data_IF_160533492194
#
_entry.id   IF_160533492194
#
_cell.length_a   1.000
_cell.length_b   1.000
_cell.length_c   1.000
_cell.angle_alpha   90.00
_cell.angle_beta   90.00
_cell.angle_gamma   90.00
#
_symmetry.space_group_name_H-M   'P 1'
#
loop_
_entity.id
_entity.type
_entity.pdbx_description
1 polymer ?
#
# COMPACT_ATOMS: atom_id res chain seq x y z
N UNK A 1 4.10 5.68 34.60
CA UNK A 1 3.94 5.70 32.76
C UNK A 1 2.98 4.34 32.73
N UNK A 2 2.18 4.53 31.65
CA UNK A 2 1.72 3.23 31.16
C UNK A 2 2.64 3.32 30.13
N UNK A 3 2.87 1.67 29.68
CA UNK A 3 3.90 1.42 28.56
C UNK A 3 2.92 1.46 27.47
N UNK A 4 3.37 1.77 26.30
CA UNK A 4 2.81 2.09 24.62
C UNK A 4 2.27 0.94 24.71
N UNK A 5 2.49 -0.31 24.64
CA UNK A 5 1.85 -1.40 24.57
C UNK A 5 0.27 -0.98 25.12
N UNK A 6 0.66 -1.12 26.58
CA UNK A 6 -1.05 -1.17 27.26
C UNK A 6 -1.75 0.25 26.70
N UNK A 7 -0.97 1.54 26.28
CA UNK A 7 -2.15 2.07 25.98
C UNK A 7 -2.66 1.95 24.29
N UNK A 8 -1.63 1.29 23.52
CA UNK A 8 -2.51 0.47 22.17
C UNK A 8 -3.04 -0.54 22.65
N UNK A 9 -3.07 -1.51 23.55
CA UNK A 9 -4.35 -2.51 23.68
C UNK A 9 -5.64 -1.91 24.57
N UNK A 10 -5.52 -0.72 25.02
CA UNK A 10 -6.80 -0.06 25.97
C UNK A 10 -7.15 0.56 24.69
N UNK A 11 -6.97 1.22 23.99
CA UNK A 11 -7.42 1.98 22.88
C UNK A 11 -7.98 1.04 22.01
N UNK A 12 -7.38 0.18 21.03
CA UNK A 12 -8.20 -0.82 20.36
C UNK A 12 -9.15 -1.87 21.41
N UNK A 13 -8.81 -1.86 22.85
CA UNK A 13 -9.87 -3.30 23.48
C UNK A 13 -9.72 -4.58 23.12
N UNK A 14 -8.08 -4.81 22.62
CA UNK A 14 -7.77 -5.77 22.30
C UNK A 14 -6.34 -6.16 23.48
N UNK A 15 -5.75 -7.22 23.78
CA UNK A 15 -5.11 -7.65 24.76
C UNK A 15 -4.16 -8.92 24.13
N UNK A 16 -2.24 -8.57 23.94
CA UNK A 16 -2.06 -9.70 23.44
C UNK A 16 -1.98 -10.88 24.52
N UNK A 17 -1.82 -12.36 24.17
CA UNK A 17 -1.17 -13.33 25.01
C UNK A 17 -0.39 -12.95 25.55
N UNK A 18 -0.13 -13.63 27.00
CA UNK A 18 0.34 -13.62 27.39
C UNK A 18 0.99 -14.89 28.45
N UNK A 19 2.31 -15.28 28.20
CA UNK A 19 3.38 -16.52 27.90
C UNK A 19 4.28 -16.23 29.44
N UNK A 20 4.38 -17.13 30.14
CA UNK A 20 5.09 -16.78 31.24
C UNK A 20 5.68 -15.48 31.92
N UNK A 21 4.66 -14.47 31.36
CA UNK A 21 4.96 -13.23 31.91
C UNK A 21 5.09 -12.13 31.71
N UNK A 22 5.31 -12.48 29.66
CA UNK A 22 5.42 -11.89 28.65
C UNK A 22 5.03 -11.85 27.67
N UNK A 23 4.35 -11.10 26.75
CA UNK A 23 3.24 -10.79 25.80
C UNK A 23 4.17 -11.66 24.33
N UNK A 24 3.34 -12.28 23.87
CA UNK A 24 3.55 -12.84 22.73
C UNK A 24 3.83 -12.04 21.94
N UNK A 25 4.53 -10.79 21.46
CA UNK A 25 5.20 -10.59 20.37
C UNK A 25 6.55 -10.20 20.27
N UNK A 26 7.15 -10.26 19.19
CA UNK A 26 8.37 -10.18 18.90
C UNK A 26 8.93 -8.68 17.72
N UNK A 27 9.60 -7.65 18.59
CA UNK A 27 9.78 -6.70 17.69
C UNK A 27 11.30 -6.59 17.19
N UNK A 28 11.89 -6.87 15.92
CA UNK A 28 12.93 -7.06 15.45
C UNK A 28 13.10 -5.99 14.66
N UNK A 29 14.20 -4.97 14.73
CA UNK A 29 14.81 -4.32 14.95
C UNK A 29 16.03 -4.60 13.67
N UNK A 30 16.34 -3.93 12.21
CA UNK A 30 17.23 -4.21 11.36
C UNK A 30 17.71 -3.40 10.50
N UNK A 31 19.13 -3.00 10.25
CA UNK A 31 20.04 -2.45 9.52
C UNK A 31 19.87 -3.09 7.71
N UNK A 32 19.28 -4.08 8.29
CA UNK A 32 19.13 -4.79 6.48
C UNK A 32 18.58 -4.10 5.67
N UNK A 33 18.48 -4.20 4.12
CA UNK A 33 18.29 -3.18 3.39
C UNK A 33 17.82 -4.51 2.27
N UNK A 34 15.92 -4.97 2.22
CA UNK A 34 15.43 -5.70 1.42
C UNK A 34 15.41 -5.75 0.00
N UNK A 35 15.21 -6.57 -0.71
CA UNK A 35 15.53 -6.12 -2.00
C UNK A 35 14.67 -5.03 -2.75
N UNK A 36 13.28 -5.32 -2.08
CA UNK A 36 11.68 -4.43 -2.51
C UNK A 36 12.45 -2.88 -2.10
N UNK A 37 13.43 -2.42 -1.11
CA UNK A 37 14.08 -1.25 -0.84
C UNK A 37 15.04 -1.23 -1.38
N UNK A 38 15.83 -1.60 -2.23
CA UNK A 38 17.39 -1.44 -3.54
C UNK A 38 17.21 0.05 -4.11
N UNK A 39 15.21 -0.26 -4.72
CA UNK A 39 15.34 1.03 -5.50
C UNK A 39 15.20 2.33 -4.69
N UNK A 40 14.63 2.71 -3.51
CA UNK A 40 14.54 3.63 -3.02
C UNK A 40 15.91 4.00 -1.86
N UNK A 41 17.31 3.72 -1.80
CA UNK A 41 18.32 3.75 -1.64
C UNK A 41 18.75 4.09 -2.85
N UNK A 42 18.57 3.94 -4.05
CA UNK A 42 19.42 4.38 -5.51
C UNK A 42 18.74 5.34 -6.09
N UNK A 43 17.85 6.31 -5.41
CA UNK A 43 17.26 7.49 -5.77
C UNK A 43 16.59 7.07 -7.20
N UNK A 44 15.34 8.12 -7.48
CA UNK A 44 13.90 8.07 -8.60
C UNK A 44 13.74 9.05 -8.51
N UNK A 45 12.52 9.34 -9.78
CA UNK A 45 12.77 10.48 -10.86
C UNK A 45 11.86 12.14 -10.82
N UNK A 46 12.98 13.42 -11.30
CA UNK A 46 12.82 15.12 -11.32
C UNK A 46 11.55 15.16 -12.20
N UNK A 47 11.20 14.95 -12.92
CA UNK A 47 10.36 15.43 -13.82
C UNK A 47 9.38 14.49 -14.37
N UNK A 48 8.24 14.14 -13.66
CA UNK A 48 7.05 13.05 -14.24
C UNK A 48 6.11 13.73 -15.18
N UNK A 49 5.62 14.68 -15.40
CA UNK A 49 4.93 15.26 -16.60
C UNK A 49 5.66 14.92 -17.89
N UNK A 50 6.94 15.38 -18.19
CA UNK A 50 8.24 15.48 -19.01
C UNK A 50 8.77 13.84 -19.42
N UNK A 51 8.45 12.89 -18.25
CA UNK A 51 9.03 11.71 -18.55
C UNK A 51 7.52 11.08 -19.07
N UNK A 52 6.30 11.15 -18.54
CA UNK A 52 5.18 10.40 -18.57
C UNK A 52 4.78 11.02 -20.47
N UNK A 53 4.88 12.19 -20.77
CA UNK A 53 4.97 12.79 -22.05
C UNK A 53 5.95 12.17 -22.98
N UNK A 54 7.08 11.94 -22.49
CA UNK A 54 8.56 11.11 -23.15
C UNK A 54 7.92 9.80 -23.58
N UNK A 55 7.28 8.99 -22.52
CA UNK A 55 6.90 7.77 -22.98
C UNK A 55 5.70 7.61 -23.74
N UNK A 56 4.19 8.51 -23.57
CA UNK A 56 3.56 8.99 -24.33
C UNK A 56 3.63 9.12 -25.72
N UNK A 57 5.12 10.27 -26.21
CA UNK A 57 5.47 10.51 -27.19
C UNK A 57 6.28 9.17 -27.76
N UNK A 58 7.11 8.10 -26.97
CA UNK A 58 7.70 7.37 -27.72
C UNK A 58 6.44 6.16 -28.25
N UNK A 59 5.36 5.80 -26.96
CA UNK A 59 3.96 5.49 -27.51
C UNK A 59 3.67 5.68 -29.14
N UNK A 60 3.20 7.12 -29.00
CA UNK A 60 3.12 7.39 -30.26
C UNK A 60 4.33 7.45 -31.69
N UNK A 61 5.21 7.25 -31.41
CA UNK A 61 6.46 7.06 -32.24
C UNK A 61 6.22 5.72 -32.56
N UNK A 62 5.98 4.55 -31.92
CA UNK A 62 5.83 2.86 -32.06
C UNK A 62 4.33 3.03 -32.67
N UNK A 63 3.74 3.88 -32.56
CA UNK A 63 2.14 3.18 -33.16
C UNK A 63 2.11 3.75 -34.81
N UNK A 64 2.70 5.26 -35.18
CA UNK A 64 3.27 5.85 -36.20
C UNK A 64 4.74 5.07 -37.36
N UNK A 65 4.96 4.24 -36.40
CA UNK A 65 5.98 2.64 -37.27
C UNK A 65 5.06 1.37 -37.14
N UNK A 66 4.09 1.20 -36.82
CA UNK A 66 3.31 0.14 -36.96
C UNK A 66 2.47 0.49 -38.10
N UNK A 67 1.94 2.06 -37.99
CA UNK A 67 0.95 2.57 -39.61
C UNK A 67 2.19 2.43 -40.66
N UNK A 68 3.60 2.72 -40.44
CA UNK A 68 3.68 2.91 -41.25
C UNK A 68 3.97 0.66 -42.28
N UNK A 69 4.20 -0.34 -40.91
CA UNK A 69 4.08 -1.15 -41.12
C UNK A 69 2.86 -1.93 -41.57
N UNK A 70 1.76 -2.09 -40.70
CA UNK A 70 0.98 -2.93 -40.79
C UNK A 70 -0.26 -2.69 -42.11
N UNK A 71 -0.15 -1.71 -42.96
CA UNK A 71 -0.82 -1.45 -44.57
C UNK A 71 0.08 -2.81 -45.33
N UNK A 72 1.10 -2.54 -45.12
CA UNK A 72 2.64 -3.11 -45.69
C UNK A 72 2.94 -4.36 -45.58
N UNK A 73 2.29 -4.75 -44.52
CA UNK A 73 2.11 -6.56 -44.07
C UNK A 73 1.83 -7.32 -44.95
N UNK A 74 0.01 -7.04 -45.84
CA UNK A 74 -0.35 -7.97 -46.57
C UNK A 74 0.37 -8.20 -47.89
N UNK A 75 1.17 -6.96 -48.11
CA UNK A 75 1.75 -6.76 -49.66
C UNK A 75 3.47 -7.63 -49.55
N UNK A 76 4.03 -7.34 -48.73
CA UNK A 76 5.42 -8.14 -47.87
C UNK A 76 4.95 -9.75 -48.07
N UNK A 77 3.83 -10.41 -47.29
CA UNK A 77 3.41 -11.91 -47.31
C UNK A 77 3.20 -12.03 -48.58
N UNK A 78 2.46 -11.36 -49.67
CA UNK A 78 2.13 -11.93 -51.02
C UNK A 78 3.32 -11.89 -51.50
N UNK A 79 4.44 -10.87 -51.55
CA UNK A 79 5.84 -10.72 -52.33
C UNK A 79 6.47 -11.94 -51.83
N UNK A 80 6.52 -12.77 -50.75
CA UNK A 80 7.37 -13.93 -50.12
C UNK A 80 6.89 -15.33 -51.03
N UNK A 81 5.65 -15.31 -51.40
CA UNK A 81 5.03 -16.30 -51.32
C UNK A 81 5.04 -15.96 -52.91
N UNK A 82 5.21 -14.88 -53.85
CA UNK A 82 4.98 -15.17 -54.77
C UNK A 82 5.55 -13.71 -55.72
N UNK A 83 6.66 -13.21 -56.71
CA UNK A 83 6.98 -12.44 -57.39
C UNK A 83 6.30 -11.13 -58.12
N UNK A 84 6.34 -9.88 -57.56
CA UNK A 84 5.66 -8.73 -58.06
C UNK A 84 5.47 -8.81 -59.11
N UNK A 85 4.32 -8.58 -60.07
CA UNK A 85 4.01 -8.58 -61.48
C UNK A 85 4.68 -7.40 -61.49
N UNK A 86 4.96 -6.49 -61.07
CA UNK A 86 5.47 -5.15 -61.67
C UNK A 86 7.11 -4.65 -60.78
N UNK A 87 8.04 -5.61 -61.12
CA UNK A 87 9.31 -5.58 -60.57
C UNK A 87 9.82 -3.88 -60.28
N UNK A 88 9.84 -3.00 -60.81
CA UNK A 88 10.10 -1.78 -60.60
C UNK A 88 9.48 -1.16 -59.87
N UNK A 89 7.96 -1.01 -59.82
CA UNK A 89 7.43 -0.63 -59.01
C UNK A 89 7.54 -1.30 -57.49
N UNK A 90 7.60 -2.45 -57.07
CA UNK A 90 7.90 -3.13 -56.55
C UNK A 90 9.37 -2.70 -55.57
N UNK A 91 10.23 -2.45 -56.39
CA UNK A 91 11.61 -1.54 -56.16
C UNK A 91 11.56 -0.40 -55.34
N UNK A 92 10.92 0.78 -56.47
CA UNK A 92 10.21 1.95 -55.32
C UNK A 92 9.34 2.08 -54.19
N UNK A 93 8.14 0.82 -54.41
CA UNK A 93 7.83 0.80 -53.05
C UNK A 93 8.57 0.62 -51.65
N UNK A 94 9.91 -0.66 -52.59
CA UNK A 94 10.62 -1.08 -50.71
C UNK A 94 11.40 -0.04 -50.61
N UNK A 95 12.04 0.49 -51.64
CA UNK A 95 13.15 1.67 -51.36
C UNK A 95 12.18 3.16 -50.34
N UNK A 96 11.17 3.51 -51.04
CA UNK A 96 10.08 4.58 -50.16
C UNK A 96 9.78 4.03 -48.89
N UNK A 97 8.97 2.52 -48.80
CA UNK A 97 8.95 2.05 -46.72
C UNK A 97 10.39 2.10 -46.45
N UNK A 98 11.70 1.87 -46.58
CA UNK A 98 13.00 1.80 -46.28
C UNK A 98 13.11 3.14 -45.93
N UNK A 99 13.06 4.11 -46.50
CA UNK A 99 12.83 5.42 -46.22
C UNK A 99 12.60 6.07 -45.46
N UNK A 100 11.01 5.88 -45.54
CA UNK A 100 10.03 5.89 -44.21
C UNK A 100 10.25 5.18 -43.30
N UNK A 101 10.97 4.28 -42.54
CA UNK A 101 11.39 3.39 -41.63
C UNK A 101 12.39 3.69 -40.93
N UNK A 102 13.49 4.30 -41.82
CA UNK A 102 14.93 4.65 -41.36
C UNK A 102 14.30 6.10 -40.38
N UNK A 103 13.70 7.03 -41.36
CA UNK A 103 13.18 8.36 -40.74
C UNK A 103 12.58 8.30 -39.55
N UNK A 104 11.79 7.26 -39.15
CA UNK A 104 10.80 6.59 -38.02
C UNK A 104 11.44 6.60 -36.99
N UNK A 105 12.80 5.33 -37.21
CA UNK A 105 13.36 4.76 -36.30
C UNK A 105 14.31 6.13 -35.53
N UNK A 106 14.84 6.58 -36.59
CA UNK A 106 15.63 7.96 -35.90
C UNK A 106 15.19 8.91 -35.21
N UNK A 107 13.79 9.31 -35.15
CA UNK A 107 13.10 9.81 -34.42
C UNK A 107 12.82 9.27 -32.91
N UNK A 108 12.49 8.05 -33.43
CA UNK A 108 12.06 7.03 -31.95
C UNK A 108 13.32 7.25 -31.12
N UNK A 109 14.74 6.90 -31.40
CA UNK A 109 15.69 6.60 -30.56
C UNK A 109 16.31 8.33 -30.80
N UNK A 110 16.03 9.19 -30.62
CA UNK A 110 16.31 10.33 -30.49
C UNK A 110 15.69 10.57 -29.10
N UNK A 111 13.73 10.33 -29.59
CA UNK A 111 12.94 10.57 -28.13
C UNK A 111 13.33 9.56 -27.30
N UNK A 112 13.83 8.41 -27.07
CA UNK A 112 14.34 7.15 -26.13
C UNK A 112 15.96 8.05 -25.34
N UNK A 113 16.26 8.79 -26.37
CA UNK A 113 17.87 9.19 -25.35
C UNK A 113 17.56 10.18 -25.07
N UNK A 114 16.38 11.41 -25.36
CA UNK A 114 16.18 12.27 -24.84
C UNK A 114 15.47 12.15 -23.17
N UNK A 115 14.69 11.46 -23.52
CA UNK A 115 14.05 10.66 -21.95
C UNK A 115 14.97 9.88 -21.04
N UNK A 116 15.81 9.33 -21.85
CA UNK A 116 16.79 8.55 -20.87
C UNK A 116 17.98 9.83 -20.18
N UNK A 117 17.95 10.50 -20.74
CA UNK A 117 18.83 11.98 -19.87
C UNK A 117 17.78 12.71 -18.79
N UNK A 118 16.46 12.61 -19.35
CA UNK A 118 15.58 13.17 -18.62
C UNK A 118 15.46 12.10 -17.30
N UNK A 119 15.52 11.06 -17.07
CA UNK A 119 15.36 10.13 -16.33
C UNK A 119 16.48 9.86 -15.24
N UNK A 120 18.10 10.69 -15.91
CA UNK A 120 19.23 10.71 -15.44
C UNK A 120 19.18 11.56 -14.20
N UNK A 121 18.20 12.90 -14.88
CA UNK A 121 18.40 14.05 -13.84
C UNK A 121 17.35 13.90 -12.75
N UNK A 122 16.40 13.09 -12.55
CA UNK A 122 15.44 13.02 -11.73
C UNK A 122 15.34 12.27 -10.56
N UNK A 123 14.80 13.04 -9.23
CA UNK A 123 14.74 13.25 -7.74
C UNK A 123 13.13 12.71 -7.37
N UNK A 124 13.20 12.22 -6.30
CA UNK A 124 11.84 11.16 -5.77
C UNK A 124 10.58 11.61 -5.48
N UNK A 125 10.02 12.28 -6.20
CA UNK A 125 8.57 12.87 -5.67
C UNK A 125 7.34 11.95 -6.42
N UNK A 126 8.05 10.91 -7.45
CA UNK A 126 6.99 10.28 -8.31
C UNK A 126 6.86 8.72 -9.15
N UNK A 127 7.01 8.43 -7.32
CA UNK A 127 6.82 6.90 -7.55
C UNK A 127 5.88 5.92 -7.53
N UNK A 128 5.98 5.02 -7.89
CA UNK A 128 5.20 3.45 -7.38
C UNK A 128 5.01 3.72 -6.27
N UNK A 129 3.84 3.19 -5.88
CA UNK A 129 3.89 2.97 -4.54
C UNK A 129 4.86 1.60 -4.27
N UNK A 130 5.47 2.12 -3.06
CA UNK A 130 6.79 1.64 -2.53
C UNK A 130 6.11 0.17 -1.73
N UNK A 131 6.87 -1.35 -2.32
CA UNK A 131 6.19 -1.96 -1.48
C UNK A 131 5.85 -2.16 0.16
N UNK A 132 4.97 -2.60 1.07
CA UNK A 132 5.09 -2.19 2.33
C UNK A 132 6.28 -3.57 3.12
N UNK A 133 6.50 -4.04 2.64
CA UNK A 133 7.51 -5.15 2.35
C UNK A 133 9.45 -4.60 2.75
N UNK A 134 8.84 -3.12 2.03
CA UNK A 134 10.20 -2.55 2.01
C UNK A 134 10.50 -2.39 3.11
N UNK A 135 9.41 -1.63 4.00
CA UNK A 135 9.62 -1.28 5.46
C UNK A 135 9.57 -2.31 6.41
N UNK A 136 8.66 -3.26 6.43
CA UNK A 136 8.94 -4.58 7.41
C UNK A 136 8.16 -5.96 6.75
N UNK A 137 8.63 -6.61 7.59
CA UNK A 137 8.20 -8.30 7.57
C UNK A 137 7.36 -9.14 8.60
N UNK A 138 6.48 -8.93 8.19
CA UNK A 138 5.48 -9.40 9.13
C UNK A 138 5.49 -11.08 9.48
N UNK A 139 5.74 -11.58 10.44
CA UNK A 139 5.22 -13.35 10.80
C UNK A 139 3.79 -13.01 11.30
N UNK A 140 3.28 -14.14 10.97
CA UNK A 140 1.83 -14.33 11.37
C UNK A 140 1.58 -15.55 12.23
N UNK A 141 2.62 -16.29 11.88
CA UNK A 141 2.54 -17.73 12.71
C UNK A 141 3.10 -17.79 14.65
N UNK A 142 4.55 -17.26 14.25
CA UNK A 142 4.73 -16.47 15.43
C UNK A 142 4.80 -14.77 15.21
N UNK A 143 3.44 -14.04 16.04
CA UNK A 143 3.45 -12.75 16.46
C UNK A 143 5.02 -11.68 16.10
N UNK A 144 5.21 -11.73 15.02
CA UNK A 144 6.55 -10.68 14.64
C UNK A 144 6.46 -9.90 13.86
N UNK A 145 7.37 -8.79 14.62
CA UNK A 145 7.57 -8.01 13.08
C UNK A 145 8.95 -7.56 13.20
N UNK A 146 10.19 -7.40 11.58
CA UNK A 146 10.97 -7.32 11.54
C UNK A 146 11.31 -6.02 10.73
N UNK A 147 11.05 -4.55 11.60
CA UNK A 147 11.42 -3.35 10.84
C UNK A 147 12.78 -3.21 10.13
N UNK A 148 12.99 -2.34 9.24
CA UNK A 148 13.67 -2.37 7.94
C UNK A 148 14.22 -0.59 8.59
N UNK A 149 15.27 -0.72 9.20
CA UNK A 149 15.43 0.97 9.70
C UNK A 149 16.23 1.56 8.48
N UNK A 150 16.97 1.12 7.85
CA UNK A 150 17.39 1.69 6.60
C UNK A 150 16.83 2.59 5.70
N UNK A 151 15.62 1.60 5.30
CA UNK A 151 15.29 2.32 4.15
C UNK A 151 14.02 3.30 4.93
N UNK A 152 13.41 3.01 6.04
CA UNK A 152 12.92 4.39 7.02
C UNK A 152 13.57 6.08 7.06
N UNK A 153 14.87 5.58 6.91
CA UNK A 153 15.77 6.78 7.42
C UNK A 153 16.00 7.62 5.90
N UNK A 154 16.12 6.54 5.18
CA UNK A 154 16.09 7.30 3.42
C UNK A 154 14.85 7.63 3.33
N UNK A 155 13.35 7.05 3.66
CA UNK A 155 12.15 7.84 3.25
C UNK A 155 12.18 8.89 4.33
N UNK A 156 12.94 9.44 5.51
CA UNK A 156 12.74 10.14 5.92
C UNK A 156 13.77 11.19 5.61
N UNK A 157 14.94 11.44 4.95
CA UNK A 157 15.83 12.03 4.39
C UNK A 157 14.90 12.79 2.71
N UNK A 158 14.21 11.97 2.52
CA UNK A 158 13.89 11.90 0.89
C UNK A 158 12.54 13.26 0.91
N UNK A 159 11.59 12.73 2.04
CA UNK A 159 10.49 13.13 2.49
C UNK A 159 10.65 14.52 3.19
N UNK A 160 11.98 14.82 3.38
CA UNK A 160 12.59 15.63 4.68
C UNK A 160 11.49 15.96 6.17
N UNK A 161 11.70 14.34 6.36
CA UNK A 161 10.76 14.30 8.15
C UNK A 161 11.59 14.09 8.86
N UNK A 162 11.13 14.19 9.94
CA UNK A 162 11.77 13.69 11.55
C UNK A 162 11.88 11.95 11.61
N UNK A 163 13.29 11.36 11.48
CA UNK A 163 13.63 10.38 10.88
C UNK A 163 13.22 9.31 12.56
N UNK A 164 12.90 9.68 13.45
CA UNK A 164 12.29 9.07 14.74
C UNK A 164 11.44 9.07 15.08
N UNK A 165 10.97 10.17 14.26
CA UNK A 165 9.45 10.45 14.73
C UNK A 165 8.76 9.41 13.99
N UNK A 166 9.03 9.35 12.33
CA UNK A 166 8.74 8.23 11.46
C UNK A 166 8.83 7.03 12.08
N UNK A 167 10.13 6.13 12.42
CA UNK A 167 10.72 4.92 13.30
C UNK A 167 9.20 4.85 13.96
N UNK A 168 9.38 5.73 15.59
CA UNK A 168 7.70 5.71 16.17
C UNK A 168 6.81 5.59 15.23
N UNK A 169 5.82 5.96 14.26
CA UNK A 169 4.67 5.47 14.05
C UNK A 169 4.32 4.69 12.97
N UNK A 170 5.79 4.30 12.50
CA UNK A 170 6.02 3.01 11.95
C UNK A 170 5.97 2.02 13.03
N UNK A 171 6.46 1.90 14.41
CA UNK A 171 6.44 0.80 15.04
C UNK A 171 5.12 0.85 15.92
N UNK A 172 4.54 2.37 15.90
CA UNK A 172 3.17 1.93 16.34
C UNK A 172 2.15 1.22 14.91
N UNK A 173 2.47 1.88 14.65
CA UNK A 173 0.97 0.90 12.84
C UNK A 173 1.62 -0.51 13.24
N UNK A 174 2.85 -1.06 13.21
CA UNK A 174 3.04 -2.71 13.56
C UNK A 174 2.39 -3.01 14.52
N UNK A 175 2.65 -2.76 15.55
CA UNK A 175 2.83 -2.87 16.77
C UNK A 175 0.59 -3.39 16.88
N UNK A 176 -0.15 -2.16 16.51
CA UNK A 176 -1.38 -2.37 16.13
C UNK A 176 -1.86 -3.27 15.19
N UNK A 177 -1.15 -3.44 14.32
CA UNK A 177 -1.81 -4.65 13.50
C UNK A 177 -1.53 -5.47 13.83
N UNK A 178 -0.54 -6.01 14.37
CA UNK A 178 0.26 -7.27 15.01
C UNK A 178 -0.84 -7.89 16.19
N UNK A 179 -1.32 -6.93 16.82
CA UNK A 179 -2.53 -6.72 18.15
C UNK A 179 -3.92 -7.36 17.06
N UNK A 180 -4.14 -7.00 15.92
CA UNK A 180 -5.60 -6.72 15.29
C UNK A 180 -5.39 -8.54 14.71
N UNK A 181 -3.97 -8.55 14.20
CA UNK A 181 -3.76 -10.12 13.70
C UNK A 181 -4.25 -11.62 14.90
N UNK A 182 -3.12 -11.35 16.22
CA UNK A 182 -2.96 -11.92 17.17
C UNK A 182 -3.66 -11.72 18.31
N UNK A 183 -4.15 -10.56 18.66
CA UNK A 183 -5.04 -9.98 20.04
C UNK A 183 -6.24 -10.74 20.23
N UNK A 184 -5.95 -10.95 21.33
CA UNK A 184 -7.71 -11.56 22.01
C UNK A 184 -8.70 -10.50 22.20
N UNK A 185 -9.64 -10.61 22.76
CA UNK A 185 -10.56 -9.89 22.90
C UNK A 185 -10.22 -9.52 24.64
N UNK A 186 -10.91 -8.90 25.39
CA UNK A 186 -11.08 -7.50 26.76
C UNK A 186 -11.40 -9.30 27.77
N UNK A 187 -12.27 -9.52 26.82
CA UNK A 187 -12.78 -11.07 27.39
C UNK A 187 -11.89 -12.42 27.66
N UNK A 188 -10.69 -12.77 27.20
CA UNK A 188 -9.68 -12.88 27.05
C UNK A 188 -9.64 -14.39 25.73
N UNK A 189 -11.06 -13.94 24.21
CA UNK A 189 -11.33 -14.50 23.47
C UNK A 189 -10.20 -15.05 22.27
N UNK A 190 -10.44 -15.74 21.93
CA UNK A 190 -9.16 -15.91 20.72
C UNK A 190 -10.06 -15.15 19.51
N UNK A 191 -10.35 -14.20 18.59
CA UNK A 191 -10.40 -13.76 17.60
C UNK A 191 -9.88 -13.31 16.50
N UNK A 192 -9.33 -14.52 15.55
CA UNK A 192 -8.18 -14.58 14.46
C UNK A 192 -8.77 -14.67 13.25
N UNK A 193 -8.52 -13.83 12.66
CA UNK A 193 -8.83 -13.28 11.27
C UNK A 193 -7.50 -13.31 10.31
N UNK A 194 -7.29 -14.14 9.58
CA UNK A 194 -5.39 -13.92 8.89
C UNK A 194 -5.93 -13.32 7.19
N UNK A 195 -7.75 -14.05 6.89
CA UNK A 195 -7.75 -13.61 5.76
C UNK A 195 -8.35 -12.63 4.92
N UNK A 196 -8.30 -11.56 5.42
CA UNK A 196 -8.25 -10.14 4.71
C UNK A 196 -7.57 -9.31 5.40
N UNK A 197 -6.26 -8.90 4.51
CA UNK A 197 -5.37 -8.06 4.47
C UNK A 197 -6.08 -6.57 4.71
N UNK A 198 -6.72 -6.56 3.35
CA UNK A 198 -7.06 -5.20 3.30
C UNK A 198 -8.00 -4.12 4.21
N UNK A 199 -8.87 -5.29 5.30
CA UNK A 199 -9.65 -4.74 6.26
C UNK A 199 -9.09 -4.28 7.72
N UNK A 200 -7.80 -5.21 7.45
CA UNK A 200 -6.82 -5.52 8.66
C UNK A 200 -5.84 -4.24 8.56
N UNK A 201 -5.00 -3.82 7.19
CA UNK A 201 -4.12 -2.83 7.18
C UNK A 201 -5.38 -1.64 7.66
N UNK A 202 -6.21 -1.38 6.89
CA UNK A 202 -7.70 -0.17 6.92
C UNK A 202 -7.77 -0.04 8.64
N UNK A 203 -8.00 -1.02 9.39
CA UNK A 203 -7.81 -0.88 10.99
C UNK A 203 -6.89 -0.39 11.52
N UNK A 204 -6.25 -0.72 11.20
CA UNK A 204 -4.53 -0.53 11.51
C UNK A 204 -4.15 0.63 11.02
N UNK A 205 -4.64 1.63 9.77
CA UNK A 205 -4.81 2.80 10.00
C UNK A 205 -5.67 3.62 10.84
N UNK A 206 -6.36 3.26 10.68
CA UNK A 206 -7.41 4.14 11.80
C UNK A 206 -6.82 3.74 13.09
N UNK A 207 -6.78 3.38 13.66
CA UNK A 207 -6.24 3.20 15.18
C UNK A 207 -4.88 3.93 15.35
N UNK A 208 -4.19 4.02 14.43
CA UNK A 208 -2.81 4.75 14.33
C UNK A 208 -3.39 6.00 14.17
N UNK A 209 -4.20 6.35 13.34
CA UNK A 209 -4.25 7.95 13.29
C UNK A 209 -4.91 8.30 14.36
N UNK A 210 -6.13 7.49 15.32
CA UNK A 210 -6.40 7.96 16.29
C UNK A 210 -5.11 7.84 17.42
N UNK A 211 -4.24 7.02 17.83
CA UNK A 211 -3.66 7.07 18.92
C UNK A 211 -2.15 8.29 18.63
N UNK A 212 -1.81 9.06 17.20
CA UNK A 212 -1.39 9.95 17.33
C UNK A 212 -2.44 11.18 17.42
N UNK A 213 -3.72 11.24 17.35
CA UNK A 213 -4.66 12.19 17.23
C UNK A 213 -4.11 13.39 18.25
N UNK A 214 -3.76 14.70 17.67
CA UNK A 214 -3.10 15.96 18.43
C UNK A 214 -1.69 16.02 18.42
N UNK A 215 -1.24 14.95 17.76
CA UNK A 215 0.27 15.20 17.64
C UNK A 215 0.66 15.36 16.16
N UNK A 216 0.75 16.71 16.29
CA UNK A 216 0.96 17.19 14.29
C UNK A 216 1.79 16.84 13.34
N UNK A 217 3.47 16.47 14.25
CA UNK A 217 4.26 16.13 13.67
C UNK A 217 4.36 14.62 13.35
N UNK A 218 3.81 13.76 14.22
CA UNK A 218 3.49 12.72 13.82
C UNK A 218 2.35 12.08 13.10
N UNK A 219 1.70 12.87 13.02
CA UNK A 219 0.20 12.61 12.26
C UNK A 219 0.66 13.11 10.67
N UNK A 220 1.78 13.87 10.57
CA UNK A 220 2.48 14.33 9.33
C UNK A 220 3.59 13.29 8.85
N UNK A 221 3.98 12.64 9.69
CA UNK A 221 5.06 11.66 9.40
C UNK A 221 4.49 10.60 8.90
N UNK A 222 3.43 10.17 9.63
CA UNK A 222 2.48 8.81 9.29
C UNK A 222 1.93 9.04 7.87
N UNK A 223 1.20 10.15 7.84
CA UNK A 223 0.61 10.42 7.04
C UNK A 223 1.34 10.37 4.96
N UNK A 224 2.38 10.70 5.39
CA UNK A 224 3.72 10.87 4.09
C UNK A 224 4.11 9.31 3.89
N UNK A 225 4.18 8.60 5.23
CA UNK A 225 4.51 7.02 4.93
C UNK A 225 3.57 6.33 4.58
N UNK A 226 2.20 6.51 4.67
CA UNK A 226 1.41 5.88 3.83
C UNK A 226 0.82 5.68 2.76
N UNK A 227 1.28 7.00 2.36
CA UNK A 227 1.09 7.78 0.76
C UNK A 227 2.45 6.99 0.25
N UNK A 228 3.41 7.13 0.76
CA UNK A 228 4.81 6.34 0.22
C UNK A 228 4.41 4.80 -0.60
N UNK A 229 3.93 4.26 0.12
CA UNK A 229 3.16 2.59 -0.36
C UNK A 229 2.08 2.96 -0.79
N UNK A 230 1.14 4.17 -0.82
CA UNK A 230 -0.28 3.95 -2.03
C UNK A 230 -1.86 3.34 -0.80
N UNK A 231 -1.47 3.97 0.53
CA UNK A 231 -2.30 3.80 0.93
C UNK A 231 -3.13 4.90 1.62
N UNK A 232 -3.14 6.20 0.63
CA UNK A 232 -4.25 7.09 0.84
C UNK A 232 -5.83 6.71 0.84
N UNK A 233 -5.98 6.25 0.19
CA UNK A 233 -7.47 5.34 -0.04
C UNK A 233 -7.82 4.79 0.97
N UNK A 234 -7.21 4.07 2.09
CA UNK A 234 -7.27 3.42 3.45
C UNK A 234 -7.78 4.40 4.51
N UNK A 235 -7.05 5.65 4.58
CA UNK A 235 -7.35 6.70 5.53
C UNK A 235 -8.29 7.32 5.08
N UNK A 236 -9.02 7.50 3.94
CA UNK A 236 -10.22 8.64 3.52
C UNK A 236 -11.48 7.70 3.66
N UNK A 237 -11.10 6.28 3.46
CA UNK A 237 -12.10 5.29 3.83
C UNK A 237 -13.26 5.31 5.26
N UNK A 238 -12.58 5.68 6.22
CA UNK A 238 -13.28 5.70 6.99
C UNK A 238 -14.21 6.90 7.77
N UNK A 239 -15.66 6.82 8.78
CA UNK A 239 -16.29 7.62 8.22
C UNK A 239 -16.01 8.98 9.54
N UNK A 240 -16.27 9.82 9.64
CA UNK A 240 -15.35 11.09 10.14
C UNK A 240 -16.23 11.03 11.69
N UNK A 241 -14.93 10.87 13.05
CA UNK A 241 -15.00 11.27 14.06
C UNK A 241 -16.67 10.19 15.01
N UNK A 242 -17.45 9.84 14.70
CA UNK A 242 -18.94 9.58 15.76
C UNK A 242 -18.75 8.09 16.37
N UNK A 243 -17.45 7.43 16.03
CA UNK A 243 -17.33 7.15 17.12
C UNK A 243 -16.47 5.52 17.51
N UNK A 244 -15.33 5.94 18.38
CA UNK A 244 -14.38 4.34 18.00
C UNK A 244 -15.18 3.41 18.63
N UNK A 245 -16.11 3.49 19.48
CA UNK A 245 -16.55 2.69 20.39
C UNK A 245 -17.52 1.71 18.71
N UNK A 246 -17.78 2.39 18.20
CA UNK A 246 -18.76 1.68 16.95
C UNK A 246 -17.48 0.78 16.11
N UNK A 247 -16.42 1.50 15.44
CA UNK A 247 -15.09 0.80 15.09
C UNK A 247 -14.76 -0.18 15.66
N UNK A 248 -14.31 -0.43 16.97
CA UNK A 248 -14.16 -1.07 17.97
C UNK A 248 -15.09 -2.43 18.07
N UNK A 249 -15.83 -2.10 18.05
CA UNK A 249 -17.45 -3.34 18.11
C UNK A 249 -17.75 -3.90 16.96
N UNK A 250 -17.86 -3.56 15.99
CA UNK A 250 -17.56 -3.69 14.36
C UNK A 250 -16.21 -4.63 14.12
N UNK A 251 -15.01 -4.43 14.42
CA UNK A 251 -14.05 -4.76 14.94
C UNK A 251 -14.28 -6.10 15.43
N UNK A 252 -14.50 -5.82 16.80
CA UNK A 252 -14.76 -7.36 17.69
C UNK A 252 -15.87 -8.37 16.77
N UNK A 253 -16.99 -7.93 16.49
CA UNK A 253 -18.09 -8.41 16.09
C UNK A 253 -17.43 -9.35 14.86
N UNK A 254 -16.79 -9.13 13.41
CA UNK A 254 -16.10 -8.91 12.29
C UNK A 254 -15.09 -10.37 12.91
N UNK A 255 -14.45 -10.13 13.53
CA UNK A 255 -13.06 -10.86 14.27
C UNK A 255 -14.11 -11.90 14.84
N UNK A 256 -15.38 -12.13 16.21
CA UNK A 256 -15.32 -13.33 16.45
C UNK A 256 -16.33 -13.94 15.59
N UNK A 257 -16.92 -13.72 14.53
CA UNK A 257 -17.57 -14.01 13.25
C UNK A 257 -17.21 -14.37 11.73
N UNK A 258 -16.27 -15.69 11.58
CA UNK A 258 -16.19 -15.32 10.40
C UNK A 258 -16.03 -15.13 8.96
N UNK A 259 -17.71 -15.87 9.30
CA UNK A 259 -18.70 -16.11 7.99
C UNK A 259 -19.20 -14.43 7.60
N UNK A 260 -18.88 -13.64 8.33
CA UNK A 260 -19.61 -11.80 7.82
C UNK A 260 -18.44 -11.10 7.45
N UNK A 261 -18.58 -10.79 6.03
CA UNK A 261 -17.68 -9.54 5.66
C UNK A 261 -17.63 -8.23 6.79
N UNK A 262 -16.64 -7.40 6.23
CA UNK A 262 -16.38 -6.01 6.95
C UNK A 262 -17.92 -5.16 6.99
N UNK A 263 -18.35 -5.25 5.60
CA UNK A 263 -19.38 -4.35 5.33
C UNK A 263 -20.36 -4.83 6.31
N UNK A 264 -20.89 -5.97 6.60
CA UNK A 264 -21.84 -6.85 7.02
C UNK A 264 -21.54 -6.42 8.52
N UNK A 265 -20.31 -6.44 9.07
CA UNK A 265 -20.09 -6.12 10.73
C UNK A 265 -20.25 -4.79 10.75
N UNK A 266 -19.53 -3.92 9.79
CA UNK A 266 -20.14 -2.39 10.36
C UNK A 266 -21.41 -2.07 9.87
N UNK A 267 -22.87 -2.59 8.80
CA UNK A 267 -23.63 -2.22 8.63
C UNK A 267 -24.78 -2.97 10.50
N UNK A 268 -23.96 -3.93 10.72
CA UNK A 268 -25.04 -3.67 11.52
C UNK A 268 -24.77 -3.09 12.82
N UNK A 269 -23.67 -3.11 13.30
CA UNK A 269 -23.31 -2.42 14.33
C UNK A 269 -23.74 -0.75 14.06
N UNK A 270 -24.02 -0.20 12.39
CA UNK A 270 -24.47 1.55 12.55
C UNK A 270 -26.61 0.93 12.20
N UNK A 271 -26.89 -0.05 11.65
CA UNK A 271 -28.21 -0.45 12.38
C UNK A 271 -28.65 -0.48 13.90
N UNK A 272 -28.08 -0.37 14.42
CA UNK A 272 -27.99 -0.86 16.20
C UNK A 272 -28.37 0.62 16.85
N UNK A 273 -27.98 1.73 16.14
CA UNK A 273 -28.39 3.35 16.35
C UNK A 273 -30.23 3.54 15.76
N UNK A 274 -30.34 3.02 14.97
CA UNK A 274 -31.95 3.08 14.44
C UNK A 274 -32.58 2.31 14.87
N UNK A 275 -32.54 1.76 15.53
CA UNK A 275 -33.42 0.44 16.83
C UNK A 275 -32.57 0.17 17.83
N UNK A 276 -32.93 1.31 18.70
CA UNK A 276 -32.44 1.61 20.06
C UNK A 276 -31.98 0.12 21.03
N UNK A 277 -31.19 0.96 21.36
CA UNK A 277 -29.97 -0.08 22.38
C UNK A 277 -30.84 -0.66 23.68
N UNK A 278 -31.44 -2.12 22.67
CA UNK A 278 -32.63 -2.49 23.67
C UNK A 278 -32.50 -4.10 23.67
N UNK A 279 -32.16 -4.60 23.01
CA UNK A 279 -32.32 -6.06 22.35
C UNK A 279 -31.31 -7.14 21.60
N UNK A 280 -30.09 -6.44 22.13
CA UNK A 280 -28.72 -6.89 22.07
C UNK A 280 -28.21 -7.66 23.03
N UNK A 281 -28.95 -8.64 23.93
CA UNK A 281 -28.11 -9.12 24.90
C UNK A 281 -26.52 -9.25 25.00
N UNK A 282 -26.01 -8.53 24.92
CA UNK A 282 -24.33 -7.82 25.58
C UNK A 282 -24.25 -8.02 27.12
N UNK A 283 -25.40 -7.80 28.17
CA UNK A 283 -25.36 -8.04 28.89
C UNK A 283 -26.03 -8.98 30.22
N UNK A 284 -25.94 -10.22 29.90
CA UNK A 284 -26.25 -11.34 30.22
C UNK A 284 -24.83 -12.05 31.25
N UNK A 285 -23.59 -11.65 31.12
CA UNK A 285 -22.55 -11.82 31.06
C UNK A 285 -21.58 -10.89 32.40
N UNK A 286 -21.95 -9.54 32.32
CA UNK A 286 -21.29 -8.78 33.01
C UNK A 286 -22.55 -7.64 34.23
N UNK A 287 -23.66 -8.37 34.29
CA UNK A 287 -24.34 -7.92 36.21
C UNK A 287 -24.59 -8.94 36.62
N UNK A 288 -23.99 -10.11 36.64
CA UNK A 288 -23.48 -10.81 38.55
C UNK A 288 -22.06 -10.40 38.36
N UNK A 289 -22.05 -9.43 39.16
CA UNK A 289 -20.66 -9.32 40.43
C UNK A 289 -20.89 -7.62 40.57
N UNK A 290 -21.67 -6.68 40.86
CA UNK A 290 -21.32 -5.74 41.60
C UNK A 290 -22.09 -6.23 43.37
N UNK A 291 -20.91 -5.96 44.10
CA UNK A 291 -20.99 -5.97 45.51
C UNK A 291 -21.58 -7.28 46.29
N UNK A 292 -21.25 -8.08 46.66
CA UNK A 292 -21.09 -8.26 48.26
C UNK A 292 -19.65 -8.84 49.23
N UNK A 293 -18.97 -7.70 49.84
CA UNK A 293 -17.95 -7.79 51.12
C UNK A 293 -16.93 -8.15 50.49
#
# INVERSE_FOLDING_TARGET
MCSLRLEVEQAIGLKFQIINGEAMIRFEESMEIPRSADLLMKGMYQNPDEVKHGFQTLQQETANLLEILLPRRSRFREWVEQLPDHPREAENFLKDTSEQLKRQDQRMLQVEKELLIKLEDSGMQDLFPIPVGAFALIDTSEPAVKLYLRPLGRLAEILQLNPEQLRYVVRLHYLVLLLLIEGLDLDGQVCKRKNDEKVLVKLACFFTLRQIQGQSEAAHCYSEWVKSWGGIGLVEAFPQQDSIEKIRAAMIFWRRRTSLTWDEAWEKVKSLDSEGFADCRFSEGLREHKFYN
#
